data_IF_394840142412
#
_entry.id   IF_394840142412
#
_cell.length_a   1.000
_cell.length_b   1.000
_cell.length_c   1.000
_cell.angle_alpha   90.00
_cell.angle_beta   90.00
_cell.angle_gamma   90.00
#
_symmetry.space_group_name_H-M   'P 1'
#
loop_
_entity.id
_entity.type
_entity.pdbx_description
1 polymer ?
#
# COMPACT_ATOMS: atom_id res chain seq x y z
N UNK A 1 -3.05 -6.42 19.72
CA UNK A 1 -3.79 -4.87 20.69
C UNK A 1 -5.02 -5.76 21.14
N UNK A 2 -5.22 -6.90 20.76
CA UNK A 2 -6.86 -7.44 21.27
C UNK A 2 -6.25 -7.81 23.08
N UNK A 3 -5.22 -8.09 23.44
CA UNK A 3 -4.54 -8.90 25.22
C UNK A 3 -4.17 -7.87 25.76
N UNK A 4 -3.56 -6.37 25.44
CA UNK A 4 -3.50 -5.13 25.79
C UNK A 4 -4.46 -4.47 26.42
N UNK A 5 -4.61 -4.05 27.66
CA UNK A 5 -5.55 -3.17 27.90
C UNK A 5 -4.17 -1.87 28.77
N UNK A 6 -5.17 -0.71 28.42
CA UNK A 6 -4.51 0.46 28.31
C UNK A 6 -5.80 1.38 29.00
N UNK A 7 -5.78 2.20 29.72
CA UNK A 7 -6.98 3.34 30.05
C UNK A 7 -8.32 2.77 30.14
N UNK A 8 -7.77 1.44 31.01
CA UNK A 8 -9.19 0.58 31.59
C UNK A 8 -10.24 -0.74 30.61
N UNK A 9 -9.41 -0.43 29.25
CA UNK A 9 -9.94 -1.82 28.54
C UNK A 9 -8.70 -1.63 27.54
N UNK A 10 -9.45 -2.91 26.53
CA UNK A 10 -8.49 -3.61 25.49
C UNK A 10 -8.58 -2.49 23.94
N UNK A 11 -7.05 -2.56 23.73
CA UNK A 11 -6.58 -1.39 22.74
C UNK A 11 -7.68 -1.56 21.68
N UNK A 12 -7.88 -2.55 21.32
CA UNK A 12 -9.01 -3.13 20.23
C UNK A 12 -10.11 -2.08 20.13
N UNK A 13 -10.85 -1.82 21.72
CA UNK A 13 -11.86 -0.94 22.12
C UNK A 13 -11.64 0.14 21.76
N UNK A 14 -10.24 1.19 21.93
CA UNK A 14 -10.20 1.97 21.49
C UNK A 14 -10.02 2.85 20.19
N UNK A 15 -11.11 3.81 19.85
CA UNK A 15 -11.48 4.36 18.50
C UNK A 15 -10.08 4.42 17.43
N UNK A 16 -8.90 5.22 17.94
CA UNK A 16 -8.10 5.19 17.30
C UNK A 16 -7.85 3.71 16.44
N UNK A 17 -7.54 2.58 17.53
CA UNK A 17 -7.37 1.56 16.94
C UNK A 17 -8.33 0.50 16.04
N UNK A 18 -9.65 0.91 16.38
CA UNK A 18 -10.68 0.73 15.38
C UNK A 18 -10.62 1.32 14.01
N UNK A 19 -10.41 2.75 14.12
CA UNK A 19 -10.09 3.25 13.00
C UNK A 19 -9.28 2.81 11.80
N UNK A 20 -8.01 2.85 12.28
CA UNK A 20 -6.50 2.09 11.62
C UNK A 20 -6.76 0.98 11.23
N UNK A 21 -7.37 -0.04 12.15
CA UNK A 21 -8.03 -1.09 11.23
C UNK A 21 -8.71 -0.97 9.96
N UNK A 22 -9.66 -0.38 10.22
CA UNK A 22 -10.68 -0.07 9.55
C UNK A 22 -10.18 0.54 7.98
N UNK A 23 -9.36 1.87 8.36
CA UNK A 23 -8.49 2.45 7.00
C UNK A 23 -7.56 1.19 6.35
N UNK A 24 -6.64 0.19 7.02
CA UNK A 24 -5.91 -0.63 6.39
C UNK A 24 -6.53 -1.52 6.02
N UNK A 25 -7.75 -1.81 5.99
CA UNK A 25 -8.80 -3.04 5.53
C UNK A 25 -9.15 -2.30 4.32
N UNK A 26 -9.57 -1.03 4.43
CA UNK A 26 -9.46 -0.59 2.86
C UNK A 26 -8.79 -0.10 1.61
N UNK A 27 -7.62 0.31 2.62
CA UNK A 27 -6.43 0.76 1.61
C UNK A 27 -5.89 -0.87 1.10
N UNK A 28 -5.86 -1.78 1.62
CA UNK A 28 -5.05 -3.14 1.18
C UNK A 28 -6.28 -3.81 0.45
N UNK A 29 -7.71 -3.19 0.10
CA UNK A 29 -8.50 -4.01 -0.70
C UNK A 29 -8.36 -2.97 -2.21
N UNK A 30 -8.17 -2.01 -2.12
CA UNK A 30 -7.76 -1.11 -2.75
C UNK A 30 -6.94 -1.54 -3.74
N UNK A 31 -5.55 -1.53 -3.15
CA UNK A 31 -3.88 -2.28 -3.57
C UNK A 31 -4.34 -3.58 -3.73
N UNK A 32 -4.94 -4.26 -3.23
CA UNK A 32 -4.98 -6.10 -4.23
C UNK A 32 -5.96 -6.14 -5.11
N UNK A 33 -6.82 -5.11 -5.23
CA UNK A 33 -8.07 -4.91 -6.56
C UNK A 33 -7.33 -4.73 -8.24
N UNK A 34 -6.36 -3.20 -7.43
CA UNK A 34 -5.28 -2.86 -8.75
C UNK A 34 -4.18 -4.26 -9.17
N UNK A 35 -3.41 -4.83 -7.92
CA UNK A 35 -3.00 -5.91 -8.27
C UNK A 35 -3.05 -6.67 -9.65
N UNK A 36 -4.73 -7.27 -9.05
CA UNK A 36 -5.67 -8.18 -9.82
C UNK A 36 -5.92 -7.73 -10.92
N UNK A 37 -6.11 -6.64 -11.20
CA UNK A 37 -6.00 -5.35 -12.45
C UNK A 37 -5.02 -5.90 -13.51
N UNK A 38 -4.03 -5.39 -13.12
CA UNK A 38 -2.18 -5.37 -13.55
C UNK A 38 -1.99 -6.75 -14.15
N UNK A 39 -2.29 -7.88 -13.57
CA UNK A 39 -2.05 -9.19 -13.99
C UNK A 39 -2.72 -9.45 -14.85
N UNK A 40 -3.99 -8.83 -14.78
CA UNK A 40 -5.53 -9.42 -15.97
C UNK A 40 -4.99 -8.70 -16.95
N UNK A 41 -4.62 -7.39 -17.25
CA UNK A 41 -4.01 -7.10 -17.98
C UNK A 41 -2.69 -7.56 -18.56
N UNK A 42 -1.93 -7.93 -18.33
CA UNK A 42 -0.74 -8.41 -18.46
C UNK A 42 -0.81 -9.88 -19.25
N UNK A 43 -1.98 -10.79 -18.41
CA UNK A 43 -2.31 -11.67 -18.75
C UNK A 43 -3.19 -12.08 -20.14
N UNK A 44 -4.05 -10.93 -20.64
CA UNK A 44 -4.60 -11.09 -21.80
C UNK A 44 -4.74 -9.90 -22.77
N UNK A 45 -3.82 -8.94 -22.64
CA UNK A 45 -3.48 -8.15 -23.43
C UNK A 45 -1.84 -7.55 -23.78
N UNK A 46 -0.96 -8.73 -23.09
CA UNK A 46 0.52 -8.04 -22.51
C UNK A 46 1.15 -6.77 -22.08
N UNK A 47 2.57 -7.36 -21.54
CA UNK A 47 3.15 -6.28 -20.31
C UNK A 47 2.87 -5.07 -21.15
N UNK A 48 3.45 -4.83 -22.30
CA UNK A 48 3.66 -3.60 -23.07
C UNK A 48 2.20 -2.71 -23.25
N UNK A 49 1.13 -3.49 -23.43
CA UNK A 49 -0.54 -2.75 -22.93
C UNK A 49 -0.36 -2.49 -21.84
N UNK A 50 -0.09 -3.05 -20.63
CA UNK A 50 -0.49 -3.66 -19.45
C UNK A 50 0.42 -2.67 -18.68
N UNK A 51 1.40 -1.27 -19.27
CA UNK A 51 1.77 -0.95 -19.00
C UNK A 51 1.96 0.45 -17.74
N UNK A 52 0.59 0.73 -17.96
CA UNK A 52 0.51 2.21 -17.20
C UNK A 52 -0.39 1.48 -15.61
N UNK A 53 -1.18 0.39 -15.24
CA UNK A 53 -1.21 -0.48 -14.49
C UNK A 53 -0.14 -0.95 -13.84
N UNK A 54 0.73 -1.40 -14.66
CA UNK A 54 2.07 -1.92 -13.78
C UNK A 54 2.27 -0.69 -12.92
N UNK A 55 2.57 0.43 -13.57
CA UNK A 55 3.44 1.51 -12.76
C UNK A 55 2.70 1.95 -11.65
N UNK A 56 1.44 1.76 -12.17
CA UNK A 56 0.01 2.23 -11.01
C UNK A 56 0.39 1.69 -9.29
N UNK A 57 0.43 0.18 -10.16
CA UNK A 57 0.57 -0.32 -8.78
C UNK A 57 2.23 -0.53 -8.03
N UNK A 58 3.09 -0.36 -8.88
CA UNK A 58 4.26 -0.33 -8.42
C UNK A 58 4.67 1.03 -8.00
N UNK A 59 4.14 2.16 -7.31
CA UNK A 59 3.57 2.92 -6.52
C UNK A 59 2.91 2.41 -5.79
N UNK A 60 1.26 1.94 -5.93
CA UNK A 60 0.22 2.19 -4.85
C UNK A 60 0.64 0.93 -4.07
N UNK A 61 1.15 -0.13 -4.14
CA UNK A 61 1.27 -1.40 -3.21
C UNK A 61 2.49 -1.29 -2.10
N UNK A 62 3.29 -0.18 -2.66
CA UNK A 62 4.46 0.00 -1.17
C UNK A 62 3.71 1.05 -0.56
N UNK A 63 3.47 1.90 -0.75
CA UNK A 63 2.38 3.10 -0.29
C UNK A 63 1.63 2.78 0.90
N UNK A 64 0.98 1.96 0.27
CA UNK A 64 0.09 1.59 1.05
C UNK A 64 0.61 0.61 2.39
N UNK A 65 1.74 -0.60 1.80
CA UNK A 65 2.38 -1.08 2.96
C UNK A 65 2.66 -0.41 3.87
N UNK A 66 3.09 0.58 3.75
CA UNK A 66 4.45 1.39 4.47
C UNK A 66 3.05 2.06 6.04
N UNK A 67 2.02 2.14 5.08
CA UNK A 67 1.12 3.05 6.24
C UNK A 67 0.78 1.95 7.00
N UNK A 68 0.05 0.80 6.47
CA UNK A 68 -0.74 -0.27 7.05
C UNK A 68 0.49 -0.55 8.04
N UNK A 69 1.51 -0.66 7.57
CA UNK A 69 2.64 -1.27 8.89
C UNK A 69 3.29 -0.42 10.27
N UNK A 70 3.38 0.78 9.62
CA UNK A 70 3.64 2.01 10.36
C UNK A 70 2.18 2.05 11.55
N UNK A 71 0.91 2.06 11.19
CA UNK A 71 -0.23 1.52 12.30
C UNK A 71 -0.22 0.77 13.33
N UNK A 72 0.37 -0.30 12.56
CA UNK A 72 0.93 -1.59 13.27
C UNK A 72 1.91 -1.01 14.63
N UNK A 73 3.35 -0.90 13.55
CA UNK A 73 4.09 -0.39 14.90
C UNK A 73 3.71 0.56 15.94
N UNK A 74 2.56 1.38 15.53
CA UNK A 74 2.02 2.16 16.53
C UNK A 74 1.04 2.17 17.61
N UNK A 75 0.44 0.79 17.19
CA UNK A 75 -0.49 0.17 18.14
C UNK A 75 0.23 -1.03 19.14
N UNK A 76 1.40 -1.69 18.73
CA UNK A 76 2.45 -2.37 19.55
C UNK A 76 3.52 -1.61 20.56
N UNK A 77 3.20 -0.08 20.08
CA UNK A 77 4.44 0.72 20.78
C UNK A 77 5.46 0.26 20.60
N UNK A 78 6.63 0.57 21.73
CA UNK A 78 7.76 0.45 21.84
C UNK A 78 8.06 -1.42 21.21
N UNK A 79 7.59 -2.11 21.11
CA UNK A 79 7.65 -3.85 20.79
C UNK A 79 8.02 -3.94 19.49
N UNK A 80 6.46 -2.35 18.50
CA UNK A 80 6.63 -2.54 17.07
C UNK A 80 8.11 -2.00 16.66
N UNK A 81 8.99 -1.90 17.24
CA UNK A 81 10.38 -1.60 16.81
C UNK A 81 11.20 -2.42 17.43
N UNK A 82 10.97 -3.58 17.97
CA UNK A 82 11.92 -4.32 18.71
C UNK A 82 12.36 -5.77 17.69
N UNK A 83 12.86 -6.20 17.88
CA UNK A 83 13.42 -7.47 17.01
C UNK A 83 11.94 -8.93 17.41
N UNK A 84 11.35 -8.36 18.24
CA UNK A 84 10.43 -9.74 18.84
C UNK A 84 9.22 -9.75 17.88
N UNK A 85 8.90 -8.60 17.21
CA UNK A 85 7.98 -8.53 16.05
C UNK A 85 8.64 -8.40 14.49
N UNK A 86 8.10 -8.94 13.60
CA UNK A 86 8.49 -8.51 12.39
C UNK A 86 8.32 -7.05 11.84
N UNK A 87 7.81 -6.06 12.23
CA UNK A 87 7.21 -5.11 11.84
C UNK A 87 8.09 -4.00 11.16
N UNK A 88 9.17 -3.97 12.64
CA UNK A 88 10.50 -2.83 11.75
C UNK A 88 11.03 -3.03 10.91
N UNK A 89 11.10 -4.48 10.52
CA UNK A 89 11.80 -5.49 9.50
C UNK A 89 10.71 -4.93 7.93
N UNK A 90 9.74 -5.03 8.08
CA UNK A 90 8.54 -5.55 7.48
C UNK A 90 8.26 -3.63 6.65
N UNK A 91 8.72 -2.53 7.68
CA UNK A 91 8.52 -1.49 7.34
C UNK A 91 9.65 -0.90 6.20
N UNK A 92 11.16 -1.11 6.68
CA UNK A 92 11.77 -1.14 6.20
C UNK A 92 12.07 -1.84 4.68
N UNK A 93 11.11 -3.25 4.92
CA UNK A 93 10.96 -3.77 3.01
C UNK A 93 10.34 -2.79 2.44
N UNK A 94 9.39 -2.45 3.04
CA UNK A 94 8.02 -1.61 2.74
C UNK A 94 8.79 -0.19 2.03
N UNK A 95 9.60 0.33 2.53
CA UNK A 95 10.43 1.19 2.27
C UNK A 95 11.41 1.43 0.64
N UNK A 96 11.87 -0.25 1.07
CA UNK A 96 12.87 -0.38 0.00
C UNK A 96 11.88 -0.48 -1.31
N UNK A 97 10.95 -1.19 -1.44
CA UNK A 97 9.89 -1.18 -2.44
C UNK A 97 9.95 0.38 -3.29
N UNK A 98 10.00 1.14 -2.11
CA UNK A 98 9.88 2.28 -3.10
C UNK A 98 11.15 3.02 -4.14
N UNK A 99 12.19 2.17 -4.07
CA UNK A 99 13.24 2.52 -4.64
C UNK A 99 13.59 1.08 -5.60
N UNK A 100 13.66 0.33 -5.54
CA UNK A 100 13.73 -0.75 -6.22
C UNK A 100 12.68 -1.01 -7.15
N UNK A 101 13.53 -1.41 -8.59
CA UNK A 101 12.99 -1.42 -9.54
C UNK A 101 11.83 0.13 -10.16
N UNK A 102 12.66 0.59 -9.86
CA UNK A 102 12.00 2.71 -10.34
C UNK A 102 11.75 3.16 -9.20
N UNK A 103 12.05 4.10 -8.76
CA UNK A 103 12.06 5.07 -7.47
C UNK A 103 10.42 5.24 -8.05
N UNK A 104 9.28 6.18 -6.76
CA UNK A 104 7.82 6.59 -6.95
C UNK A 104 8.14 7.10 -8.18
N UNK A 105 9.04 8.22 -8.05
CA UNK A 105 8.55 9.87 -9.42
C UNK A 105 8.93 9.61 -10.68
N UNK A 106 9.83 8.10 -10.62
CA UNK A 106 10.05 7.48 -12.21
C UNK A 106 8.83 7.39 -12.62
N UNK A 107 7.97 6.57 -11.61
CA UNK A 107 6.63 6.07 -12.05
C UNK A 107 5.65 6.54 -12.10
N UNK A 108 5.61 8.08 -11.07
CA UNK A 108 4.51 9.04 -11.54
C UNK A 108 4.89 9.80 -12.53
N UNK A 109 6.09 10.22 -13.36
CA UNK A 109 5.97 10.87 -14.11
C UNK A 109 5.72 9.81 -15.68
N UNK A 110 5.98 8.78 -15.37
CA UNK A 110 5.46 7.72 -16.42
C UNK A 110 4.02 7.74 -16.68
N UNK A 111 3.80 7.48 -15.55
CA UNK A 111 1.81 7.58 -15.44
C UNK A 111 1.39 8.92 -16.38
N UNK A 112 2.39 10.16 -15.83
CA UNK A 112 1.18 11.45 -16.20
C UNK A 112 1.44 11.22 -17.67
N UNK A 113 2.67 11.16 -17.94
CA UNK A 113 3.25 10.93 -19.60
C UNK A 113 1.70 9.82 -20.44
N UNK A 114 1.31 9.19 -19.83
CA UNK A 114 0.79 7.77 -20.48
C UNK A 114 -0.90 8.55 -20.08
N UNK A 115 -1.26 8.91 -19.23
CA UNK A 115 -2.40 9.65 -19.09
C UNK A 115 -2.76 10.92 -19.95
N UNK A 116 -1.78 11.71 -20.29
CA UNK A 116 -1.82 12.70 -21.26
C UNK A 116 -1.86 12.48 -22.91
N UNK A 117 -1.22 11.03 -22.78
CA UNK A 117 -1.70 10.54 -24.37
C UNK A 117 -2.86 10.04 -25.06
N UNK A 118 -3.90 9.85 -23.68
CA UNK A 118 -4.83 8.97 -23.84
C UNK A 118 -5.74 10.16 -23.78
N UNK A 119 -6.83 9.49 -25.55
CA UNK A 119 -7.57 10.47 -25.90
C UNK A 119 -8.98 10.99 -25.09
N UNK A 120 -9.19 12.12 -24.99
CA UNK A 120 -10.14 12.73 -24.11
C UNK A 120 -11.58 12.04 -24.23
N UNK A 121 -11.96 10.93 -24.00
CA UNK A 121 -13.02 10.19 -24.29
C UNK A 121 -13.26 8.79 -24.08
N UNK A 122 -12.07 8.06 -23.71
CA UNK A 122 -12.22 6.49 -22.96
C UNK A 122 -11.41 6.49 -21.76
N UNK A 123 -12.34 7.04 -21.23
CA UNK A 123 -12.50 6.75 -19.22
C UNK A 123 -11.42 7.29 -18.30
N UNK A 124 -10.89 8.52 -17.84
CA UNK A 124 -10.77 8.46 -16.42
C UNK A 124 -9.54 9.68 -16.52
N UNK A 125 -10.08 10.71 -15.98
CA UNK A 125 -9.96 12.08 -15.50
C UNK A 125 -10.22 13.27 -16.56
#
# INVERSE_FOLDING_TARGET
VSTRVAFGKPLVEQGTIRADLAESRLEIEQARLLVLKAAHLMDTVGNKEAALEIALIKVVAPRMALRVVDRAIQAFGAAGLSSDLPLAQTFAWARVLRLADGPDEVHMAAIAKMELKRPVGLGGV
#
